data_IF_773802871379
#
_entry.id   IF_773802871379
#
_cell.length_a   1.000
_cell.length_b   1.000
_cell.length_c   1.000
_cell.angle_alpha   90.00
_cell.angle_beta   90.00
_cell.angle_gamma   90.00
#
_symmetry.space_group_name_H-M   'P 1'
#
loop_
_entity.id
_entity.type
_entity.pdbx_description
1 polymer ?
#
# COMPACT_ATOMS: atom_id res chain seq x y z
N UNK A 1 4.77 24.99 -10.08
CA UNK A 1 5.14 23.31 -10.35
C UNK A 1 3.60 23.25 -10.41
N UNK A 2 3.41 22.20 -11.46
CA UNK A 2 2.52 21.81 -11.88
C UNK A 2 2.17 20.27 -11.72
N UNK A 3 1.42 19.93 -11.44
CA UNK A 3 1.17 18.06 -10.94
C UNK A 3 0.03 17.55 -12.23
N UNK A 4 0.30 16.06 -12.59
CA UNK A 4 -0.27 15.84 -13.98
C UNK A 4 -1.36 14.90 -12.56
N UNK A 5 -2.24 14.19 -13.00
CA UNK A 5 -3.30 13.36 -12.40
C UNK A 5 -2.49 12.31 -11.72
N UNK A 6 -1.51 11.72 -12.61
CA UNK A 6 -0.76 10.09 -11.66
C UNK A 6 -0.18 11.07 -10.70
N UNK A 7 0.44 12.47 -10.99
CA UNK A 7 0.99 12.61 -9.45
C UNK A 7 0.02 13.25 -8.19
N UNK A 8 -1.18 13.84 -8.57
CA UNK A 8 -2.17 13.80 -7.80
C UNK A 8 -2.50 12.73 -7.41
N UNK A 9 -2.76 11.77 -7.77
CA UNK A 9 -3.26 10.43 -7.23
C UNK A 9 -2.79 9.62 -6.23
N UNK A 10 -1.23 9.65 -6.56
CA UNK A 10 0.03 9.42 -5.61
C UNK A 10 0.42 9.89 -4.65
N UNK A 11 -0.43 11.55 -4.71
CA UNK A 11 -0.48 12.09 -3.44
C UNK A 11 -1.15 11.61 -2.55
N UNK A 12 -2.41 11.56 -3.07
CA UNK A 12 -3.75 11.63 -2.11
C UNK A 12 -3.81 9.98 -1.57
N UNK A 13 -3.14 9.15 -2.34
CA UNK A 13 -2.89 7.90 -2.27
C UNK A 13 -1.41 7.80 -0.83
N UNK A 14 -0.87 8.52 -0.70
CA UNK A 14 0.41 8.72 0.17
C UNK A 14 -0.02 9.17 1.35
N UNK A 15 -1.20 10.70 1.04
CA UNK A 15 -2.06 11.56 2.32
C UNK A 15 -3.07 10.19 2.98
N UNK A 16 -3.77 9.07 2.22
CA UNK A 16 -4.65 8.61 2.54
C UNK A 16 -4.05 7.28 3.51
N UNK A 17 -2.57 6.90 3.04
CA UNK A 17 -1.46 5.84 3.64
C UNK A 17 -1.43 6.36 4.98
N UNK A 18 -0.71 7.64 5.29
CA UNK A 18 -0.67 8.34 6.07
C UNK A 18 -1.66 8.49 7.32
N UNK A 19 -2.73 8.46 6.76
CA UNK A 19 -3.85 8.99 8.09
C UNK A 19 -4.30 7.21 8.23
N UNK A 20 -3.82 6.95 7.56
CA UNK A 20 -4.50 5.14 7.95
C UNK A 20 -2.91 4.62 9.13
N UNK A 21 -1.86 5.01 9.11
CA UNK A 21 -0.58 4.51 10.05
C UNK A 21 -0.98 5.73 10.98
N UNK A 22 -1.52 6.68 11.12
CA UNK A 22 -2.09 7.17 12.22
C UNK A 22 -3.00 6.40 13.43
N UNK A 23 -4.47 5.95 12.59
CA UNK A 23 -5.39 5.33 13.05
C UNK A 23 -4.55 4.04 13.64
N UNK A 24 -3.72 3.19 13.31
CA UNK A 24 -3.27 2.11 13.69
C UNK A 24 -2.31 2.29 14.45
N UNK A 25 -1.85 3.43 14.75
CA UNK A 25 -0.90 4.22 15.87
C UNK A 25 -1.82 4.12 16.87
N UNK A 26 -2.71 4.42 16.95
CA UNK A 26 -3.75 4.88 17.64
C UNK A 26 -4.53 3.74 18.72
N UNK A 27 -3.82 2.37 17.66
CA UNK A 27 -4.99 1.04 18.21
C UNK A 27 -6.03 0.79 17.37
N UNK A 28 -6.46 1.39 16.33
CA UNK A 28 -7.77 1.54 15.57
C UNK A 28 -7.24 0.53 14.54
N UNK A 29 -8.61 -0.79 14.38
CA UNK A 29 -8.43 -1.33 13.57
C UNK A 29 -9.22 -0.51 12.22
N UNK A 30 -8.01 -1.14 10.82
CA UNK A 30 -8.00 -0.32 9.78
C UNK A 30 -9.43 -1.01 8.94
N UNK A 31 -10.40 -0.27 8.50
CA UNK A 31 -11.42 -0.87 7.39
C UNK A 31 -10.63 -1.18 6.41
N UNK A 32 -11.52 -1.68 5.47
CA UNK A 32 -11.06 -1.77 3.26
C UNK A 32 -10.49 -0.48 3.07
N UNK A 33 -10.94 0.37 2.88
CA UNK A 33 -9.92 1.75 2.32
C UNK A 33 -9.04 1.89 2.96
N UNK A 34 -9.00 2.14 4.27
CA UNK A 34 -7.80 2.34 4.95
C UNK A 34 -6.50 1.30 4.78
N UNK A 35 -6.99 0.29 4.86
CA UNK A 35 -5.71 -0.98 4.77
C UNK A 35 -5.25 -0.95 3.15
N UNK A 36 -5.86 -0.74 2.44
CA UNK A 36 -5.42 -1.04 0.64
C UNK A 36 -5.12 0.38 0.84
N UNK A 37 -5.48 1.21 0.80
CA UNK A 37 -4.16 2.93 0.98
C UNK A 37 -3.06 2.53 1.50
N UNK A 38 -2.78 2.05 2.82
CA UNK A 38 -1.78 1.83 3.97
C UNK A 38 -0.70 0.76 3.09
N UNK A 39 -1.25 -0.18 2.63
CA UNK A 39 -0.31 -1.25 1.57
C UNK A 39 0.03 -0.34 0.65
N UNK A 40 -0.66 0.14 -0.14
CA UNK A 40 -0.33 1.06 -1.57
C UNK A 40 0.89 2.05 -1.57
N UNK A 41 0.80 2.95 -0.56
CA UNK A 41 1.75 3.17 0.05
C UNK A 41 2.88 3.38 -0.04
N UNK A 42 3.06 2.38 0.90
CA UNK A 42 3.94 1.49 1.26
C UNK A 42 5.06 1.00 0.21
N UNK A 43 4.25 0.29 -1.04
CA UNK A 43 4.65 -0.08 -1.76
C UNK A 43 5.37 0.94 -2.71
N UNK A 44 4.70 1.72 -2.75
CA UNK A 44 5.29 2.70 -3.36
C UNK A 44 6.94 3.63 -3.24
N UNK A 45 6.52 3.61 -1.46
CA UNK A 45 7.62 4.52 -0.90
C UNK A 45 9.02 3.14 -1.36
N UNK A 46 8.63 1.85 -0.66
CA UNK A 46 9.35 0.36 -0.53
C UNK A 46 10.07 0.98 -1.70
N UNK A 47 9.76 0.83 -3.20
CA UNK A 47 10.20 0.65 -4.64
C UNK A 47 11.13 2.27 -4.59
N UNK A 48 10.70 3.04 -4.03
CA UNK A 48 11.22 4.45 -4.02
C UNK A 48 12.65 4.34 -2.93
N UNK A 49 12.83 3.58 -1.95
CA UNK A 49 13.90 3.06 -1.87
C UNK A 49 14.95 2.40 -2.67
N UNK A 50 14.30 1.83 -3.56
CA UNK A 50 15.32 0.84 -4.21
C UNK A 50 14.80 -0.44 -4.28
N UNK A 51 13.85 -0.80 -3.50
CA UNK A 51 13.50 -2.68 -3.73
C UNK A 51 12.98 -2.81 -5.44
N UNK A 52 12.94 -4.10 -5.79
CA UNK A 52 12.59 -4.63 -6.89
C UNK A 52 11.34 -5.11 -7.07
N UNK A 53 10.31 -5.88 -8.32
CA UNK A 53 9.24 -6.20 -7.94
C UNK A 53 8.99 -7.00 -7.10
N UNK A 54 9.79 -8.24 -7.04
CA UNK A 54 9.99 -9.43 -6.33
C UNK A 54 10.03 -9.22 -4.85
N UNK A 55 10.81 -7.98 -4.29
CA UNK A 55 11.26 -7.87 -3.14
C UNK A 55 9.84 -6.93 -3.03
N UNK A 56 8.90 -6.41 -2.98
CA UNK A 56 7.79 -5.69 -2.98
C UNK A 56 6.64 -6.72 -2.87
N UNK A 57 6.91 -8.04 -3.63
CA UNK A 57 5.16 -8.79 -3.68
C UNK A 57 5.88 -10.07 -2.24
N UNK A 58 7.22 -9.99 -1.46
CA UNK A 58 7.09 -10.18 -0.55
C UNK A 58 6.80 -9.55 0.77
N UNK A 59 7.52 -8.09 0.56
CA UNK A 59 7.66 -7.08 1.69
C UNK A 59 6.12 -6.73 2.03
N UNK A 60 5.43 -6.90 0.48
CA UNK A 60 4.04 -5.82 0.34
C UNK A 60 2.81 -7.15 1.38
N UNK A 61 3.16 -8.42 2.16
CA UNK A 61 2.32 -9.36 3.07
C UNK A 61 2.90 -9.42 4.65
N UNK A 62 3.56 -8.28 4.28
CA UNK A 62 4.84 -8.08 6.19
C UNK A 62 3.97 -6.77 6.26
N UNK A 63 3.29 -6.01 5.65
CA UNK A 63 2.86 -4.21 6.20
C UNK A 63 1.67 -4.59 6.81
N UNK A 64 0.82 -5.22 6.86
CA UNK A 64 -0.35 -5.38 7.98
C UNK A 64 -0.69 -6.97 8.00
N UNK A 65 -1.11 -7.25 9.24
CA UNK A 65 -1.50 -8.30 10.01
C UNK A 65 -3.46 -8.46 9.76
N UNK A 66 -3.92 -9.48 10.24
CA UNK A 66 -5.35 -9.76 10.36
C UNK A 66 -5.93 -8.92 11.80
N UNK A 67 -4.46 -8.98 13.05
CA UNK A 67 -4.67 -8.23 13.91
C UNK A 67 -4.78 -6.67 13.86
N UNK A 68 -3.83 -6.01 12.63
CA UNK A 68 -4.54 -4.76 12.48
C UNK A 68 -6.06 -4.26 11.50
N UNK A 69 -6.47 -5.32 11.06
CA UNK A 69 -7.67 -4.90 10.60
C UNK A 69 -8.96 -5.28 11.19
N UNK A 70 -10.32 -4.54 10.37
CA UNK A 70 -11.33 -5.00 10.96
C UNK A 70 -11.61 -6.20 10.83
N UNK A 71 -12.96 -7.07 11.35
CA UNK A 71 -13.01 -8.69 10.78
C UNK A 71 -13.42 -8.45 9.17
N UNK A 72 -13.00 -9.84 8.73
CA UNK A 72 -13.36 -9.72 7.36
C UNK A 72 -12.39 -9.14 6.49
N UNK A 73 -12.02 -7.71 6.83
CA UNK A 73 -11.52 -6.89 6.11
C UNK A 73 -9.65 -7.74 5.03
N UNK A 74 -9.14 -8.96 6.13
CA UNK A 74 -8.41 -9.79 5.01
C UNK A 74 -8.54 -10.00 3.91
N UNK A 75 -9.68 -10.83 4.21
CA UNK A 75 -10.43 -11.92 3.31
C UNK A 75 -10.72 -10.65 1.90
N UNK A 76 -11.07 -9.49 2.15
CA UNK A 76 -11.94 -8.83 1.37
C UNK A 76 -10.80 -8.40 0.44
N UNK A 77 -9.54 -8.15 0.58
CA UNK A 77 -8.50 -7.92 0.65
C UNK A 77 -7.43 -8.57 -0.47
N UNK A 78 -7.98 -9.11 -1.46
CA UNK A 78 -7.82 -10.75 -2.31
C UNK A 78 -6.20 -10.23 -2.65
N UNK A 79 -6.17 -8.77 -3.60
CA UNK A 79 -4.65 -8.30 -4.01
C UNK A 79 -4.60 -6.61 -3.91
N UNK A 80 -3.47 -6.32 -3.53
CA UNK A 80 -3.39 -4.74 -4.14
C UNK A 80 -2.17 -4.65 -5.34
N UNK A 81 -2.44 -4.04 -5.84
CA UNK A 81 -1.95 -3.68 -7.58
C UNK A 81 -1.88 -2.08 -7.38
N UNK A 82 -0.34 -1.68 -7.45
CA UNK A 82 0.56 -0.23 -7.32
C UNK A 82 1.17 -0.71 -8.92
N UNK A 83 0.95 0.91 -9.36
CA UNK A 83 2.15 1.26 -10.53
C UNK A 83 2.91 1.99 -9.97
N UNK A 84 4.43 1.64 -9.93
CA UNK A 84 5.63 1.96 -9.41
C UNK A 84 6.67 2.09 -10.22
N UNK A 85 8.07 3.29 -10.23
CA UNK A 85 8.46 3.16 -11.05
C UNK A 85 9.59 3.25 -10.58
N UNK A 86 11.11 2.30 -11.09
CA UNK A 86 11.75 1.53 -11.18
C UNK A 86 13.07 1.71 -12.27
N UNK A 87 14.10 1.76 -11.34
CA UNK A 87 15.15 2.10 -13.00
C UNK A 87 15.05 2.26 -14.20
N UNK A 88 14.34 0.79 -14.36
CA UNK A 88 14.43 0.26 -15.90
C UNK A 88 13.06 0.56 -16.31
N UNK A 89 12.28 1.87 -15.44
CA UNK A 89 10.66 1.98 -16.12
C UNK A 89 9.55 2.15 -14.99
N UNK A 90 8.18 1.96 -15.44
CA UNK A 90 7.13 1.81 -14.57
C UNK A 90 6.58 0.68 -14.60
N UNK A 91 6.35 -0.25 -14.10
CA UNK A 91 5.77 -1.41 -13.43
C UNK A 91 4.55 -1.94 -12.87
N UNK A 92 3.65 -2.21 -13.42
CA UNK A 92 3.08 -2.59 -12.21
C UNK A 92 3.08 -4.04 -10.81
N UNK A 93 3.14 -3.90 -10.01
CA UNK A 93 3.03 -4.57 -9.30
C UNK A 93 1.64 -5.27 -8.26
N UNK A 94 1.75 -6.25 -8.34
CA UNK A 94 0.75 -6.95 -7.27
C UNK A 94 1.12 -7.73 -6.39
N UNK A 95 0.35 -7.83 -5.36
CA UNK A 95 0.50 -8.36 -4.21
C UNK A 95 -0.54 -8.72 -4.11
N UNK A 96 -0.64 -10.35 -3.79
CA UNK A 96 -1.70 -11.39 -3.70
C UNK A 96 -1.73 -11.82 -2.25
N UNK A 97 -3.23 -12.23 -1.83
CA UNK A 97 -3.19 -11.70 0.18
C UNK A 97 -2.15 -11.24 1.03
N UNK A 98 -2.44 -9.86 0.34
CA UNK A 98 -1.36 -9.25 1.44
C UNK A 98 -1.27 -9.26 3.05
N UNK A 99 -2.60 -9.56 3.55
CA UNK A 99 -3.08 -9.59 4.88
C UNK A 99 -3.02 -10.69 5.06
N UNK A 100 -2.19 -11.28 6.14
CA UNK A 100 -2.07 -12.35 6.67
C UNK A 100 -2.07 -12.65 8.54
#
# INVERSE_FOLDING_TARGET
>A
MRLNEKDQEKLMLHMAGNLAKERRARGLKLNYPESVALISSELLELARDGHDVAELMSLGKQILTRDDVMDGVADMVAEVQVEATFPDGTKLVTVHDPIQ
#
